data_IF_730664111208
#
_entry.id   IF_730664111208
#
_cell.length_a   1.000
_cell.length_b   1.000
_cell.length_c   1.000
_cell.angle_alpha   90.00
_cell.angle_beta   90.00
_cell.angle_gamma   90.00
#
_symmetry.space_group_name_H-M   'P 1'
#
loop_
_entity.id
_entity.type
_entity.pdbx_description
1 polymer ?
#
# COMPACT_ATOMS: atom_id res chain seq x y z
N UNK A 1 -23.01 -9.85 14.44
CA UNK A 1 -22.71 -8.91 14.09
C UNK A 1 -21.52 -8.90 15.17
N UNK A 2 -20.41 -9.15 14.92
CA UNK A 2 -19.35 -8.69 15.66
C UNK A 2 -18.99 -7.04 15.88
N UNK A 3 -18.62 -6.62 17.19
CA UNK A 3 -17.39 -5.66 17.35
C UNK A 3 -16.49 -5.57 16.71
N UNK A 4 -16.36 -5.65 14.80
CA UNK A 4 -15.28 -5.24 14.42
C UNK A 4 -15.07 -4.04 14.12
N UNK A 5 -14.28 -3.13 14.18
CA UNK A 5 -13.91 -2.24 13.98
C UNK A 5 -12.74 -2.42 12.38
N UNK A 6 -13.84 -2.74 11.38
CA UNK A 6 -13.55 -3.07 10.04
C UNK A 6 -13.51 -2.18 8.61
N UNK A 7 -12.42 -1.64 8.10
CA UNK A 7 -12.91 -0.82 6.84
C UNK A 7 -13.54 -1.35 6.13
N UNK A 8 -13.29 -2.78 5.82
CA UNK A 8 -14.30 -3.70 4.66
C UNK A 8 -14.90 -3.68 4.69
N UNK A 9 -16.01 -3.20 5.75
CA UNK A 9 -17.61 -3.15 5.29
C UNK A 9 -18.01 -1.94 5.20
N UNK A 10 -17.32 -0.60 5.41
CA UNK A 10 -17.01 0.90 5.81
C UNK A 10 -17.67 1.57 3.94
N UNK A 11 -19.05 1.35 3.71
CA UNK A 11 -19.11 1.87 2.20
C UNK A 11 -19.39 3.01 2.33
N UNK A 12 -19.69 4.00 3.03
CA UNK A 12 -20.06 5.23 2.87
C UNK A 12 -18.91 5.96 4.53
N UNK A 13 -18.65 7.40 4.05
CA UNK A 13 -18.30 8.33 5.10
C UNK A 13 -19.53 9.71 5.53
N UNK A 14 -19.95 9.30 6.22
CA UNK A 14 -20.98 10.50 6.81
C UNK A 14 -20.27 11.48 7.66
N UNK A 15 -19.12 11.39 8.46
CA UNK A 15 -18.80 12.96 9.18
C UNK A 15 -17.42 12.26 9.29
N UNK A 16 -16.48 13.76 9.10
CA UNK A 16 -14.95 13.83 10.06
C UNK A 16 -15.23 14.27 11.38
N UNK A 17 -14.27 13.65 11.94
CA UNK A 17 -14.18 13.82 13.35
C UNK A 17 -12.61 13.83 14.05
N UNK A 18 -12.18 15.22 14.86
CA UNK A 18 -11.35 15.39 14.67
C UNK A 18 -11.20 15.13 16.58
N UNK A 19 -10.40 14.59 17.35
CA UNK A 19 -10.45 14.68 18.55
C UNK A 19 -9.40 16.04 19.33
N UNK A 20 -9.17 16.93 19.85
CA UNK A 20 -8.94 17.64 20.25
C UNK A 20 -8.27 17.26 22.07
N UNK A 21 -7.59 17.60 22.17
CA UNK A 21 -7.38 17.06 24.38
C UNK A 21 -5.89 18.39 24.09
N UNK A 22 -6.78 18.41 25.82
CA UNK A 22 -5.94 19.54 26.07
C UNK A 22 -6.26 20.72 26.13
N UNK A 23 -7.86 21.04 26.03
CA UNK A 23 -8.27 22.39 25.91
C UNK A 23 -8.96 22.76 27.50
N UNK A 24 -8.64 24.50 27.54
CA UNK A 24 -9.12 24.90 28.58
C UNK A 24 -9.71 25.68 28.10
N UNK A 25 -10.45 26.76 28.57
CA UNK A 25 -11.62 28.12 28.04
C UNK A 25 -10.96 28.81 27.29
N UNK A 26 -9.60 28.71 27.45
CA UNK A 26 -9.03 29.73 27.05
C UNK A 26 -8.71 29.38 24.98
N UNK A 27 -8.48 28.44 24.98
CA UNK A 27 -8.37 27.51 23.63
C UNK A 27 -9.41 27.43 23.45
N UNK A 28 -10.59 26.98 23.67
CA UNK A 28 -12.06 26.64 23.81
C UNK A 28 -12.50 28.07 23.12
N UNK A 29 -12.06 29.09 23.03
CA UNK A 29 -12.15 30.89 23.07
C UNK A 29 -11.44 30.95 21.67
N UNK A 30 -10.23 30.78 21.76
CA UNK A 30 -9.75 30.82 20.38
C UNK A 30 -9.95 30.08 19.43
N UNK A 31 -10.29 28.87 19.66
CA UNK A 31 -10.74 27.61 18.48
C UNK A 31 -12.48 28.24 18.27
N UNK A 32 -13.50 28.87 18.48
CA UNK A 32 -14.41 29.58 18.47
C UNK A 32 -14.04 30.64 17.22
N UNK A 33 -13.09 31.32 17.80
CA UNK A 33 -12.94 32.40 17.35
C UNK A 33 -12.26 32.11 15.86
N UNK A 34 -11.75 30.96 16.17
CA UNK A 34 -10.80 30.64 14.45
C UNK A 34 -11.78 30.54 13.42
N UNK A 35 -13.38 29.86 14.05
CA UNK A 35 -14.32 29.65 12.57
C UNK A 35 -14.44 30.83 12.12
N UNK A 36 -14.40 31.71 12.32
CA UNK A 36 -14.78 33.02 11.41
C UNK A 36 -13.68 33.75 10.62
N UNK A 37 -12.80 32.88 10.56
CA UNK A 37 -11.82 33.12 9.79
C UNK A 37 -11.86 32.28 8.52
N UNK A 38 -11.53 33.34 7.13
CA UNK A 38 -11.33 32.78 6.22
C UNK A 38 -10.43 31.70 5.75
N UNK A 39 -10.88 30.73 5.07
CA UNK A 39 -9.79 29.85 4.03
C UNK A 39 -8.28 30.73 3.71
N UNK A 40 -7.19 30.11 4.47
CA UNK A 40 -6.27 30.92 4.00
C UNK A 40 -5.29 31.61 4.94
N UNK A 41 -6.19 32.06 5.62
CA UNK A 41 -5.59 33.19 6.77
C UNK A 41 -5.12 32.29 8.08
N UNK A 42 -4.20 32.83 8.77
CA UNK A 42 -3.68 32.47 9.61
C UNK A 42 -4.42 31.77 10.52
N UNK A 43 -4.30 30.26 11.32
CA UNK A 43 -5.01 29.75 12.37
C UNK A 43 -6.66 29.79 11.86
N UNK A 44 -7.07 29.60 10.57
CA UNK A 44 -8.31 29.75 9.98
C UNK A 44 -8.83 28.26 10.10
N UNK A 45 -9.89 28.07 10.51
CA UNK A 45 -10.38 26.50 11.16
C UNK A 45 -11.63 26.48 10.35
N UNK A 46 -11.91 25.30 9.89
CA UNK A 46 -13.51 25.30 9.06
C UNK A 46 -14.68 24.91 10.38
N UNK A 47 -15.63 26.14 9.95
CA UNK A 47 -16.38 25.90 11.01
C UNK A 47 -17.22 24.84 11.31
N UNK A 48 -17.11 24.05 12.17
CA UNK A 48 -18.06 22.67 12.11
C UNK A 48 -19.43 23.03 12.25
N UNK A 49 -19.82 21.27 12.22
CA UNK A 49 -21.36 20.90 12.68
C UNK A 49 -21.67 21.00 13.86
N UNK A 50 -20.91 20.16 14.75
CA UNK A 50 -20.93 20.23 16.34
C UNK A 50 -19.57 20.41 16.85
N UNK A 51 -19.62 20.51 18.14
CA UNK A 51 -19.01 20.63 19.02
C UNK A 51 -18.93 19.50 20.39
N UNK A 52 -18.68 18.57 20.91
CA UNK A 52 -18.66 17.64 21.82
C UNK A 52 -17.74 17.51 23.11
N UNK A 53 -18.26 17.71 23.72
CA UNK A 53 -17.74 17.14 24.99
C UNK A 53 -17.44 16.56 25.65
N UNK A 54 -16.72 15.67 25.64
CA UNK A 54 -16.43 14.09 26.16
C UNK A 54 -15.99 13.73 27.77
N UNK A 55 -14.78 15.20 27.89
CA UNK A 55 -13.73 14.83 29.59
C UNK A 55 -13.26 15.75 29.66
N UNK A 56 -11.83 16.20 28.99
CA UNK A 56 -11.01 17.25 29.00
C UNK A 56 -10.90 17.94 28.01
N UNK A 57 -11.09 16.79 26.97
CA UNK A 57 -11.27 17.53 25.51
C UNK A 57 -12.53 17.64 24.38
N UNK A 58 -12.24 18.12 23.27
CA UNK A 58 -13.28 18.77 22.60
C UNK A 58 -13.08 17.89 21.25
N UNK A 59 -14.26 17.20 20.80
CA UNK A 59 -14.14 16.38 19.63
C UNK A 59 -15.08 17.54 18.74
N UNK A 60 -14.70 17.67 17.50
CA UNK A 60 -15.29 18.72 16.43
C UNK A 60 -15.39 17.78 15.46
N UNK A 61 -16.87 18.21 15.02
CA UNK A 61 -17.52 17.05 14.44
C UNK A 61 -17.82 17.74 13.17
N UNK A 62 -17.29 17.68 11.57
CA UNK A 62 -17.76 18.01 10.29
C UNK A 62 -18.82 16.74 9.85
N UNK A 63 -20.23 17.29 9.84
CA UNK A 63 -21.12 15.99 9.38
C UNK A 63 -21.48 17.01 7.69
N UNK A 64 -21.27 15.58 7.06
CA UNK A 64 -21.44 15.97 5.30
C UNK A 64 -22.69 16.09 5.30
N UNK A 65 -22.83 17.68 4.21
CA UNK A 65 -24.01 17.31 3.31
C UNK A 65 -24.62 16.00 2.84
N UNK A 66 -23.87 15.22 1.95
CA UNK A 66 -23.72 14.06 1.71
C UNK A 66 -23.01 12.95 1.59
N UNK A 67 -23.42 11.94 1.81
CA UNK A 67 -22.71 10.39 2.52
C UNK A 67 -21.67 10.42 1.24
N UNK A 68 -20.32 10.04 1.32
CA UNK A 68 -19.28 9.61 0.45
C UNK A 68 -19.19 8.11 0.07
N UNK A 69 -19.14 7.66 -0.97
CA UNK A 69 -18.59 5.94 -0.99
C UNK A 69 -17.13 6.40 -0.72
N UNK A 70 -16.68 5.55 -0.08
CA UNK A 70 -15.23 4.60 0.56
C UNK A 70 -14.86 4.02 -0.72
N UNK A 71 -14.23 4.80 -1.60
CA UNK A 71 -13.71 3.64 -2.64
C UNK A 71 -12.09 3.93 -2.35
N UNK A 72 -11.31 2.56 -2.05
CA UNK A 72 -9.74 2.55 -1.59
C UNK A 72 -8.88 3.87 -1.74
N UNK A 73 -8.81 4.60 -3.11
CA UNK A 73 -8.81 5.58 -3.22
C UNK A 73 -8.58 6.89 -2.35
N UNK A 74 -9.82 7.10 -2.18
CA UNK A 74 -11.05 8.00 -1.50
C UNK A 74 -10.24 7.86 0.33
N UNK A 75 -10.18 6.85 0.79
CA UNK A 75 -9.62 6.56 2.14
C UNK A 75 -8.36 6.94 2.10
N UNK A 76 -7.46 7.05 1.06
CA UNK A 76 -6.11 7.22 1.47
C UNK A 76 -6.27 9.09 1.59
N UNK A 77 -7.27 9.86 0.62
CA UNK A 77 -7.13 11.29 0.60
C UNK A 77 -8.20 11.48 1.67
N UNK A 78 -9.25 11.19 2.14
CA UNK A 78 -9.91 11.23 3.74
C UNK A 78 -8.83 11.74 4.78
N UNK A 79 -7.99 10.41 4.89
CA UNK A 79 -7.09 10.76 5.60
C UNK A 79 -5.85 11.53 5.87
N UNK A 80 -5.53 11.87 4.57
CA UNK A 80 -4.71 13.40 4.21
C UNK A 80 -5.37 14.40 4.94
N UNK A 81 -7.04 14.62 4.15
CA UNK A 81 -7.92 15.84 4.43
C UNK A 81 -7.93 15.70 6.20
N UNK A 82 -8.27 14.97 6.70
CA UNK A 82 -8.46 14.64 8.32
C UNK A 82 -6.87 15.15 9.06
N UNK A 83 -5.91 14.93 8.57
CA UNK A 83 -4.53 15.43 9.30
C UNK A 83 -4.55 16.41 8.71
N UNK A 84 -4.40 16.93 7.44
CA UNK A 84 -4.54 18.57 7.41
C UNK A 84 -5.35 19.77 8.51
N UNK A 85 -6.60 19.09 8.72
CA UNK A 85 -6.91 19.55 9.66
C UNK A 85 -7.27 19.41 10.72
N UNK A 86 -6.78 18.08 10.83
CA UNK A 86 -6.48 17.92 12.62
C UNK A 86 -5.01 18.78 13.01
N UNK A 87 -4.25 18.74 12.57
CA UNK A 87 -2.55 19.55 11.89
C UNK A 87 -3.12 21.13 12.77
N UNK A 88 -4.50 22.01 11.56
CA UNK A 88 -4.74 22.65 11.69
C UNK A 88 -5.78 23.28 13.16
N UNK A 89 -6.20 22.25 13.65
CA UNK A 89 -7.18 22.24 15.10
C UNK A 89 -6.26 22.54 16.15
N UNK A 90 -5.00 21.40 15.49
CA UNK A 90 -3.92 21.00 17.07
C UNK A 90 -2.88 22.49 16.84
N UNK A 91 -3.07 23.46 17.06
CA UNK A 91 -2.28 24.41 17.39
C UNK A 91 -1.96 24.43 18.95
N UNK A 92 -0.54 24.71 19.40
CA UNK A 92 0.10 24.21 20.70
C UNK A 92 -0.49 25.48 21.28
N UNK A 93 -0.30 26.49 20.49
CA UNK A 93 -0.28 28.02 21.15
C UNK A 93 -1.69 28.94 21.11
N UNK A 94 -2.31 28.32 20.61
CA UNK A 94 -3.75 28.78 20.24
C UNK A 94 -4.89 27.70 20.61
N UNK A 95 -4.82 27.01 20.51
CA UNK A 95 -6.46 26.13 20.55
C UNK A 95 -5.73 24.67 21.10
N UNK A 96 -4.50 24.30 21.49
CA UNK A 96 -4.36 23.08 22.60
C UNK A 96 -3.25 23.21 23.46
N UNK A 97 -3.03 22.82 24.28
CA UNK A 97 -1.95 23.11 25.25
C UNK A 97 -0.83 21.61 24.92
N UNK A 98 -0.85 20.79 24.43
CA UNK A 98 -0.16 19.53 23.78
C UNK A 98 0.95 20.13 22.52
N UNK A 99 2.24 20.23 23.03
CA UNK A 99 2.91 20.37 21.86
C UNK A 99 2.75 19.34 20.69
N UNK A 100 2.54 18.15 21.02
CA UNK A 100 2.62 17.02 20.21
C UNK A 100 1.29 16.19 19.79
N UNK A 101 0.92 16.98 18.57
CA UNK A 101 -0.25 16.56 17.62
C UNK A 101 -0.38 15.20 17.76
N UNK A 102 -1.87 14.44 17.84
CA UNK A 102 -2.34 13.33 17.55
C UNK A 102 -2.76 13.08 16.63
N UNK A 103 -2.42 12.28 15.93
CA UNK A 103 -2.92 12.30 13.97
C UNK A 103 -3.68 10.56 14.82
N UNK A 104 -5.05 10.61 14.23
CA UNK A 104 -6.11 9.25 14.16
C UNK A 104 -6.50 8.84 12.87
N UNK A 105 -6.87 7.77 12.71
CA UNK A 105 -7.52 7.31 11.24
C UNK A 105 -8.56 7.54 11.54
N UNK A 106 -9.32 7.60 9.96
CA UNK A 106 -10.86 8.15 9.80
C UNK A 106 -11.63 7.23 10.17
N UNK A 107 -11.35 5.88 10.61
CA UNK A 107 -12.21 4.88 11.46
C UNK A 107 -12.47 4.75 12.69
N UNK A 108 -11.75 6.08 13.12
CA UNK A 108 -11.75 5.69 14.66
C UNK A 108 -12.68 6.33 15.20
N UNK A 109 -13.46 5.22 16.40
CA UNK A 109 -14.44 5.59 17.03
C UNK A 109 -14.51 6.25 18.27
N UNK A 110 -15.33 7.01 18.34
CA UNK A 110 -15.36 8.35 19.36
C UNK A 110 -16.62 7.67 20.16
N UNK A 111 -16.66 8.44 21.37
CA UNK A 111 -18.18 7.87 22.37
C UNK A 111 -19.35 8.58 21.70
N UNK A 112 -20.36 7.82 21.70
CA UNK A 112 -21.62 8.12 21.86
C UNK A 112 -22.36 9.18 22.67
N UNK A 113 -22.91 10.65 21.60
CA UNK A 113 -23.50 11.47 22.54
C UNK A 113 -24.53 10.74 23.46
N UNK A 114 -24.64 11.36 24.54
CA UNK A 114 -25.38 10.65 25.30
C UNK A 114 -25.00 10.07 26.69
N UNK A 115 -24.14 8.97 26.27
CA UNK A 115 -23.47 7.85 26.77
C UNK A 115 -22.60 8.46 28.05
N UNK A 116 -22.62 8.14 29.12
CA UNK A 116 -21.51 8.24 31.00
C UNK A 116 -20.28 7.73 29.99
N UNK A 117 -19.49 8.85 30.31
CA UNK A 117 -17.96 8.74 30.05
C UNK A 117 -17.65 8.00 31.64
N UNK A 118 -17.01 6.77 31.51
CA UNK A 118 -16.50 6.05 32.94
C UNK A 118 -15.25 6.23 33.03
N UNK A 119 -14.67 7.44 32.29
CA UNK A 119 -13.57 7.88 32.99
C UNK A 119 -13.35 9.03 33.53
N UNK A 120 -14.65 9.29 33.60
CA UNK A 120 -14.54 10.73 34.66
C UNK A 120 -15.42 10.71 35.47
N UNK A 121 -15.69 9.25 35.96
CA UNK A 121 -16.76 9.11 36.78
C UNK A 121 -18.44 8.85 36.30
N UNK A 122 -19.66 8.80 37.15
CA UNK A 122 -20.61 8.04 36.62
C UNK A 122 -21.27 8.97 36.10
N UNK A 123 -21.33 10.30 36.46
CA UNK A 123 -22.17 11.89 35.95
C UNK A 123 -21.42 12.80 34.92
N UNK A 124 -20.64 12.36 33.96
CA UNK A 124 -20.25 13.14 32.86
C UNK A 124 -20.86 12.33 31.94
N UNK A 125 -21.84 13.22 31.38
CA UNK A 125 -22.43 13.03 30.09
C UNK A 125 -21.33 13.20 29.15
N UNK A 126 -21.51 12.88 28.08
CA UNK A 126 -20.73 13.30 26.65
C UNK A 126 -22.00 13.82 26.10
N UNK A 127 -22.09 15.35 25.83
CA UNK A 127 -22.97 16.37 25.36
C UNK A 127 -22.57 16.99 24.21
N UNK A 128 -23.82 17.20 22.82
CA UNK A 128 -23.14 18.03 21.59
C UNK A 128 -23.68 19.53 21.62
N UNK A 129 -23.06 19.77 20.74
CA UNK A 129 -23.44 21.63 21.04
C UNK A 129 -23.62 21.73 18.94
N UNK A 130 -25.16 22.07 18.28
CA UNK A 130 -24.53 22.60 17.18
C UNK A 130 -23.65 23.83 17.37
N UNK A 131 -22.93 24.06 16.52
CA UNK A 131 -22.49 25.34 16.03
C UNK A 131 -22.53 25.76 14.96
N UNK A 132 -22.66 24.98 14.03
CA UNK A 132 -22.75 25.41 12.13
C UNK A 132 -23.73 24.42 11.30
N UNK A 133 -23.55 24.27 9.78
CA UNK A 133 -24.40 23.30 9.39
C UNK A 133 -23.35 22.04 9.08
N UNK A 134 -23.92 21.43 8.00
CA UNK A 134 -23.56 20.42 7.13
C UNK A 134 -22.26 20.96 6.22
N UNK A 135 -21.39 19.96 6.49
CA UNK A 135 -20.11 21.04 5.65
C UNK A 135 -20.09 19.84 4.09
N UNK A 136 -20.07 20.56 3.01
CA UNK A 136 -19.38 19.77 1.41
C UNK A 136 -17.76 19.23 1.59
N UNK A 137 -17.50 18.64 1.28
CA UNK A 137 -15.79 18.22 0.90
C UNK A 137 -15.30 19.33 0.67
N UNK A 138 -15.33 19.88 -0.79
CA UNK A 138 -15.15 21.25 -1.41
C UNK A 138 -15.03 22.28 -0.61
N UNK A 139 -16.23 22.78 0.24
CA UNK A 139 -15.60 23.49 1.77
C UNK A 139 -14.40 23.33 2.44
N UNK A 140 -13.93 22.00 2.76
CA UNK A 140 -12.71 21.47 3.67
C UNK A 140 -11.40 21.07 3.36
N UNK A 141 -11.62 20.78 1.72
CA UNK A 141 -10.82 20.92 0.91
C UNK A 141 -9.89 22.64 0.96
N UNK A 142 -11.04 23.93 0.82
CA UNK A 142 -10.43 25.10 0.94
C UNK A 142 -9.59 25.54 2.29
N UNK A 143 -9.77 24.86 3.09
CA UNK A 143 -8.87 24.62 4.21
C UNK A 143 -7.57 24.17 3.97
N UNK A 144 -6.83 23.08 3.57
CA UNK A 144 -6.09 22.22 3.65
C UNK A 144 -4.93 22.63 1.93
N UNK A 145 -3.89 22.19 2.41
CA UNK A 145 -3.13 22.03 0.86
C UNK A 145 -3.64 21.29 -0.10
N UNK A 146 -2.99 21.80 -1.01
CA UNK A 146 -3.44 21.30 -2.22
C UNK A 146 -3.32 18.94 -1.94
N UNK A 147 -1.96 18.46 -1.83
CA UNK A 147 -1.50 17.74 -1.45
C UNK A 147 -2.47 16.73 -0.57
N UNK A 148 -3.48 17.61 0.39
CA UNK A 148 -4.25 17.17 1.01
C UNK A 148 -5.35 16.55 0.74
N UNK A 149 -5.72 17.23 -0.47
CA UNK A 149 -7.05 17.99 -0.83
C UNK A 149 -7.62 16.27 -1.32
N UNK A 150 -9.01 15.87 -1.31
CA UNK A 150 -10.05 14.78 -1.79
C UNK A 150 -10.63 15.52 -3.26
N UNK A 151 -10.46 14.58 -4.41
CA UNK A 151 -10.76 14.27 -5.34
C UNK A 151 -12.00 13.76 -5.79
N UNK A 152 -13.00 14.35 -5.48
CA UNK A 152 -14.30 13.72 -5.84
C UNK A 152 -14.53 13.05 -7.28
N UNK A 153 -14.02 13.51 -8.05
CA UNK A 153 -14.18 13.53 -9.23
C UNK A 153 -13.46 12.40 -10.30
N UNK A 154 -12.32 12.11 -9.84
CA UNK A 154 -11.46 11.19 -10.13
C UNK A 154 -12.46 9.80 -10.04
N UNK A 155 -13.13 9.24 -11.04
CA UNK A 155 -13.43 7.91 -11.27
C UNK A 155 -12.54 6.81 -10.84
N UNK A 156 -12.28 5.91 -9.90
CA UNK A 156 -12.28 5.30 -10.22
C UNK A 156 -11.99 4.00 -10.97
N UNK A 157 -10.67 3.75 -11.34
CA UNK A 157 -10.99 2.74 -12.80
C UNK A 157 -10.23 2.04 -12.10
N UNK A 158 -10.20 0.66 -11.75
CA UNK A 158 -9.40 -0.21 -11.10
C UNK A 158 -8.30 -0.87 -12.20
N UNK A 159 -7.50 -0.87 -12.14
CA UNK A 159 -6.35 -1.65 -12.94
C UNK A 159 -6.73 -2.60 -13.09
N UNK A 160 -7.88 -3.27 -14.55
CA UNK A 160 -7.51 -4.84 -14.28
C UNK A 160 -6.95 -5.44 -15.46
N UNK A 161 -6.40 -6.50 -15.31
CA UNK A 161 -5.73 -7.56 -15.84
C UNK A 161 -5.72 -8.40 -15.58
N UNK A 162 -6.04 -9.22 -16.95
CA UNK A 162 -6.50 -10.69 -16.65
C UNK A 162 -5.36 -11.93 -16.07
N UNK A 163 -6.34 -13.06 -15.38
CA UNK A 163 -5.26 -13.71 -14.66
C UNK A 163 -4.42 -14.58 -15.87
N UNK A 164 -4.53 -14.23 -17.05
CA UNK A 164 -3.25 -14.83 -18.05
C UNK A 164 -1.88 -13.74 -18.08
N UNK A 165 -2.04 -12.49 -18.45
CA UNK A 165 -1.62 -11.44 -18.50
C UNK A 165 -0.79 -11.53 -16.65
N UNK A 166 -1.43 -11.83 -15.79
CA UNK A 166 -0.98 -11.83 -14.34
C UNK A 166 0.01 -12.49 -14.12
N UNK A 167 -0.20 -13.81 -14.53
CA UNK A 167 0.89 -14.68 -14.50
C UNK A 167 2.05 -15.08 -15.53
N UNK A 168 1.82 -14.05 -16.29
CA UNK A 168 3.08 -13.23 -17.27
C UNK A 168 3.79 -12.45 -16.80
N UNK A 169 3.43 -11.51 -15.97
CA UNK A 169 4.06 -10.44 -15.91
C UNK A 169 4.14 -10.23 -14.80
N UNK A 170 3.26 -10.95 -13.65
CA UNK A 170 3.48 -11.70 -12.21
C UNK A 170 3.66 -12.72 -11.70
N UNK A 171 4.42 -13.44 -12.27
CA UNK A 171 4.48 -15.11 -12.08
C UNK A 171 4.84 -15.34 -10.64
N UNK A 172 5.59 -14.66 -9.81
CA UNK A 172 5.22 -14.93 -8.19
C UNK A 172 4.18 -14.66 -7.49
N UNK A 173 3.43 -13.70 -7.49
CA UNK A 173 2.38 -13.40 -6.99
C UNK A 173 1.22 -14.36 -7.81
N UNK A 174 1.28 -14.48 -8.95
CA UNK A 174 -0.10 -15.64 -9.14
C UNK A 174 0.64 -16.87 -8.82
N UNK A 175 1.61 -17.56 -8.47
CA UNK A 175 1.77 -18.73 -7.73
C UNK A 175 1.23 -18.52 -6.17
N UNK A 176 1.67 -17.68 -5.54
CA UNK A 176 1.66 -17.43 -4.18
C UNK A 176 -0.17 -17.29 -4.23
N UNK A 177 -0.65 -15.99 -4.55
CA UNK A 177 -2.18 -16.02 -4.39
C UNK A 177 -2.81 -17.02 -5.30
N UNK A 178 -3.27 -17.49 -6.72
CA UNK A 178 -3.69 -18.22 -7.14
C UNK A 178 -3.69 -19.54 -7.16
N UNK A 179 -2.44 -20.19 -6.83
CA UNK A 179 -2.12 -21.39 -6.94
C UNK A 179 -1.88 -21.52 -4.96
N UNK A 180 -1.01 -21.02 -4.27
CA UNK A 180 -1.04 -21.68 -2.99
C UNK A 180 -2.08 -20.90 -1.71
N UNK A 181 -3.32 -20.18 -2.51
CA UNK A 181 -3.96 -19.31 -1.71
C UNK A 181 -3.74 -18.32 -0.65
N UNK A 182 -2.60 -17.75 -1.17
CA UNK A 182 -1.59 -16.94 0.48
C UNK A 182 -2.71 -16.07 0.21
N UNK A 183 -3.55 -15.07 1.18
CA UNK A 183 -4.09 -14.01 0.64
C UNK A 183 -3.07 -13.18 1.85
N UNK A 184 -2.09 -12.88 2.11
CA UNK A 184 -1.45 -12.39 2.76
C UNK A 184 -0.22 -12.11 1.82
N UNK A 185 -0.15 -10.52 1.92
CA UNK A 185 0.94 -9.80 0.85
C UNK A 185 2.18 -10.29 1.22
N UNK A 186 3.51 -10.11 0.28
CA UNK A 186 4.62 -10.31 0.38
C UNK A 186 5.58 -9.59 1.32
N UNK A 187 5.80 -9.90 2.73
CA UNK A 187 6.08 -9.19 3.77
C UNK A 187 8.10 -8.79 3.55
N UNK A 188 8.23 -7.86 4.10
CA UNK A 188 9.65 -7.49 4.00
C UNK A 188 10.14 -8.14 5.27
N UNK A 189 10.88 -9.14 5.51
CA UNK A 189 11.41 -9.28 6.87
C UNK A 189 12.44 -8.27 7.08
N UNK A 190 12.18 -7.10 8.31
CA UNK A 190 13.58 -6.62 8.76
C UNK A 190 14.17 -7.22 9.94
N UNK A 191 15.41 -6.58 9.92
CA UNK A 191 16.18 -7.14 10.88
C UNK A 191 15.75 -6.65 12.54
N UNK A 192 15.77 -8.62 13.24
CA UNK A 192 15.15 -8.32 14.63
C UNK A 192 15.96 -6.81 15.34
N UNK A 193 16.80 -6.92 14.88
CA UNK A 193 17.67 -5.34 15.95
C UNK A 193 16.82 -4.37 15.86
N UNK A 194 15.84 -4.03 14.77
CA UNK A 194 15.08 -2.86 15.14
C UNK A 194 14.10 -2.90 15.63
N UNK A 195 13.38 -4.23 16.14
CA UNK A 195 12.33 -3.96 17.63
C UNK A 195 13.43 -4.09 18.61
N UNK A 196 14.27 -5.11 18.78
CA UNK A 196 14.82 -4.21 20.19
C UNK A 196 15.34 -3.22 20.29
N UNK A 197 15.57 -2.34 19.24
CA UNK A 197 15.94 -0.72 19.19
C UNK A 197 14.30 -0.40 19.90
N UNK A 198 13.67 -0.55 19.47
CA UNK A 198 12.15 0.29 19.78
C UNK A 198 11.92 -0.52 20.95
N UNK A 199 12.19 -1.51 21.78
CA UNK A 199 11.99 -1.77 22.94
C UNK A 199 12.02 -0.45 23.77
N UNK A 200 13.53 -0.07 23.55
CA UNK A 200 14.44 0.94 24.34
C UNK A 200 13.87 2.34 24.15
N UNK A 201 13.05 2.56 23.38
CA UNK A 201 12.20 4.07 23.17
C UNK A 201 11.43 4.54 24.13
N UNK A 202 11.43 3.12 25.15
CA UNK A 202 10.04 3.66 26.02
C UNK A 202 10.26 4.41 27.15
N UNK A 203 11.53 4.76 27.28
CA UNK A 203 12.26 5.90 28.06
C UNK A 203 11.77 7.41 27.67
N UNK A 204 11.91 7.47 26.19
CA UNK A 204 11.97 8.77 25.62
C UNK A 204 10.08 8.79 25.75
N UNK A 205 9.22 7.79 25.52
CA UNK A 205 7.63 8.64 25.25
C UNK A 205 7.09 9.16 26.42
N UNK A 206 6.08 10.00 26.19
CA UNK A 206 5.62 10.91 26.66
C UNK A 206 4.09 10.16 27.77
N UNK A 207 3.68 10.47 28.34
CA UNK A 207 2.60 9.66 28.79
C UNK A 207 1.36 9.59 27.87
N UNK A 208 0.96 10.81 26.69
CA UNK A 208 -0.21 10.13 25.98
C UNK A 208 0.21 9.47 24.91
N UNK A 209 0.91 8.83 25.00
CA UNK A 209 1.96 7.85 23.85
C UNK A 209 2.07 6.72 24.57
N UNK A 210 1.82 6.53 25.89
CA UNK A 210 1.55 4.70 26.25
C UNK A 210 1.19 3.72 25.51
N UNK A 211 0.10 3.93 25.03
CA UNK A 211 -0.78 2.94 24.40
C UNK A 211 -0.23 2.61 22.94
N UNK A 212 -0.02 4.23 22.31
CA UNK A 212 0.64 4.06 21.04
C UNK A 212 2.19 3.43 20.57
N UNK A 213 3.00 3.34 21.80
CA UNK A 213 4.39 2.72 21.76
C UNK A 213 4.33 1.36 21.59
N UNK A 214 3.21 0.90 22.80
CA UNK A 214 2.65 -0.59 22.58
C UNK A 214 2.07 -0.93 21.11
N UNK A 215 1.32 -0.27 20.80
CA UNK A 215 0.79 -0.67 19.56
C UNK A 215 1.95 -0.98 18.00
N UNK A 216 2.90 0.74 18.66
CA UNK A 216 4.07 0.39 17.35
C UNK A 216 4.96 -0.73 17.64
N UNK A 217 4.96 -1.23 19.08
CA UNK A 217 6.21 -2.13 19.17
C UNK A 217 5.15 -3.52 18.23
N UNK A 218 3.77 -3.45 18.60
CA UNK A 218 3.27 -4.90 17.72
C UNK A 218 3.58 -4.73 16.11
N UNK A 219 3.26 -3.11 15.86
CA UNK A 219 4.21 -3.16 14.05
C UNK A 219 5.34 -3.58 14.23
N UNK A 220 6.28 -3.55 15.06
CA UNK A 220 7.90 -3.53 14.64
C UNK A 220 8.10 -5.25 14.90
N UNK A 221 7.24 -5.65 15.50
CA UNK A 221 7.07 -7.51 16.09
C UNK A 221 6.80 -8.03 14.92
N UNK A 222 5.99 -7.59 13.74
CA UNK A 222 5.02 -8.08 12.86
C UNK A 222 5.97 -7.72 11.83
N UNK A 223 6.46 -6.45 11.51
CA UNK A 223 7.78 -6.44 10.69
C UNK A 223 8.97 -7.31 10.62
N UNK A 224 9.41 -7.74 11.80
CA UNK A 224 10.67 -7.94 12.33
C UNK A 224 10.13 -9.88 12.17
N UNK A 225 8.97 -10.12 12.12
CA UNK A 225 8.58 -11.89 12.16
C UNK A 225 8.55 -12.16 13.54
N UNK A 226 8.45 -11.65 14.52
CA UNK A 226 8.15 -12.22 16.03
C UNK A 226 6.79 -12.41 16.17
N UNK A 227 6.86 -13.79 17.17
CA UNK A 227 5.42 -14.19 17.23
C UNK A 227 4.36 -13.40 18.45
N UNK A 228 3.11 -13.62 18.42
CA UNK A 228 2.34 -12.78 19.33
C UNK A 228 2.70 -13.69 20.46
N UNK A 229 3.31 -14.46 20.83
CA UNK A 229 3.58 -14.58 22.57
C UNK A 229 4.47 -13.87 22.89
N UNK A 230 5.68 -13.99 21.97
CA UNK A 230 7.00 -13.02 22.69
C UNK A 230 6.73 -11.37 22.84
N UNK A 231 5.91 -10.72 21.39
CA UNK A 231 5.01 -9.70 21.40
C UNK A 231 4.25 -9.20 22.85
N UNK A 232 3.59 -10.46 22.93
CA UNK A 232 2.52 -9.75 24.53
C UNK A 232 3.52 -10.39 25.82
N UNK A 233 4.38 -11.16 25.93
CA UNK A 233 5.21 -10.64 27.01
C UNK A 233 6.18 -9.55 27.47
N UNK A 234 6.15 -8.54 26.21
CA UNK A 234 7.48 -7.86 25.74
C UNK A 234 6.15 -6.48 26.36
N UNK A 235 5.01 -6.89 26.12
CA UNK A 235 3.89 -5.86 26.52
C UNK A 235 3.94 -5.87 27.91
N UNK A 236 3.87 -6.96 28.40
CA UNK A 236 3.56 -6.59 29.80
C UNK A 236 4.92 -6.82 30.86
N UNK A 237 6.05 -6.86 30.00
CA UNK A 237 7.43 -6.24 30.76
C UNK A 237 7.26 -4.95 30.44
N UNK A 238 6.50 -4.11 29.62
CA UNK A 238 7.13 -2.88 29.82
C UNK A 238 6.01 -1.99 30.48
N UNK A 239 4.94 -2.97 30.20
CA UNK A 239 4.12 -2.18 31.84
C UNK A 239 4.19 -1.44 33.08
N UNK A 240 5.04 -2.21 34.14
CA UNK A 240 5.14 -1.30 34.99
C UNK A 240 5.80 0.23 34.83
N UNK A 241 6.92 0.03 33.50
CA UNK A 241 7.69 1.57 33.48
C UNK A 241 6.97 1.94 32.71
N UNK A 242 5.87 1.83 31.79
CA UNK A 242 4.77 2.73 31.10
C UNK A 242 4.07 3.35 31.98
N UNK A 243 3.44 2.61 33.09
CA UNK A 243 2.50 2.95 34.48
C UNK A 243 2.86 4.40 35.04
N UNK A 244 4.25 4.28 35.22
CA UNK A 244 5.06 5.23 35.94
C UNK A 244 4.87 6.87 34.96
N UNK A 245 4.43 6.76 33.75
CA UNK A 245 5.09 7.73 33.38
C UNK A 245 3.53 8.61 33.40
N UNK A 246 3.39 9.90 34.08
CA UNK A 246 2.49 10.39 34.34
C UNK A 246 1.39 11.25 32.74
N UNK A 247 0.41 11.49 32.91
CA UNK A 247 -0.43 11.67 31.85
C UNK A 247 -1.57 12.60 32.31
N UNK A 248 -1.66 13.24 33.16
CA UNK A 248 -2.66 14.15 33.82
C UNK A 248 -3.27 13.46 34.60
N UNK A 249 -4.81 13.06 34.75
CA UNK A 249 -5.78 11.91 35.85
C UNK A 249 -5.88 10.75 34.47
N UNK A 250 -5.36 10.50 33.88
CA UNK A 250 -5.38 9.42 33.08
C UNK A 250 -4.53 8.27 32.93
N UNK A 251 -5.08 7.19 33.89
CA UNK A 251 -4.50 5.72 34.85
C UNK A 251 -4.39 4.79 33.55
N UNK A 252 -2.79 4.29 33.16
CA UNK A 252 -2.41 3.47 32.40
C UNK A 252 -3.13 2.05 33.13
N UNK A 253 -3.80 1.62 31.93
CA UNK A 253 -4.47 0.14 33.09
C UNK A 253 -3.97 -0.83 32.47
N UNK A 254 -4.19 -1.98 32.91
CA UNK A 254 -4.01 -3.25 31.87
C UNK A 254 -4.60 -3.46 31.35
N UNK A 255 -6.06 -3.47 30.90
CA UNK A 255 -6.93 -3.44 29.61
C UNK A 255 -6.17 -2.09 28.67
N UNK A 256 -5.53 -1.38 28.53
CA UNK A 256 -4.74 -0.82 27.96
C UNK A 256 -3.54 -1.27 26.81
N UNK A 257 -3.06 -2.55 27.77
CA UNK A 257 -1.66 -3.57 27.25
C UNK A 257 -2.67 -4.88 26.52
N UNK A 258 -3.64 -5.50 27.20
CA UNK A 258 -4.38 -6.31 25.96
C UNK A 258 -5.26 -5.75 24.61
N UNK A 259 -5.80 -4.29 25.30
CA UNK A 259 -5.93 -3.80 23.47
C UNK A 259 -5.03 -3.59 22.62
N UNK A 260 -3.69 -3.58 22.73
CA UNK A 260 -2.32 -3.31 22.48
C UNK A 260 -2.00 -4.52 21.72
N UNK A 261 -2.31 -5.81 22.34
CA UNK A 261 -1.82 -6.81 22.00
C UNK A 261 -2.92 -7.41 21.43
N UNK A 262 -4.20 -6.88 21.56
CA UNK A 262 -5.10 -7.33 20.20
C UNK A 262 -4.75 -6.82 18.99
N UNK A 263 -3.89 -5.85 18.74
CA UNK A 263 -3.89 -4.85 17.63
C UNK A 263 -2.76 -5.63 16.86
N UNK A 264 -2.16 -7.00 17.08
CA UNK A 264 -1.31 -7.85 16.67
C UNK A 264 -1.83 -8.26 15.36
N UNK A 265 -1.41 -7.49 14.01
CA UNK A 265 -2.06 -7.54 12.95
C UNK A 265 -0.99 -7.86 11.66
N UNK A 266 -1.24 -9.32 11.10
CA UNK A 266 0.01 -9.23 9.84
C UNK A 266 -0.11 -8.08 8.66
N UNK A 267 -1.32 -7.51 8.83
CA UNK A 267 -1.38 -6.38 8.09
C UNK A 267 -0.57 -4.91 8.39
N UNK A 268 -0.22 -4.90 9.59
CA UNK A 268 0.64 -3.93 10.28
C UNK A 268 1.88 -3.54 9.39
N UNK A 269 2.50 -4.52 8.79
CA UNK A 269 3.96 -4.63 8.14
C UNK A 269 3.69 -2.99 7.28
N UNK A 270 2.50 -2.74 6.73
CA UNK A 270 2.27 -1.82 5.73
C UNK A 270 3.00 -0.22 6.73
N UNK A 271 2.76 0.13 7.73
CA UNK A 271 3.32 1.24 8.52
C UNK A 271 4.81 1.57 7.83
N UNK A 272 3.96 2.72 7.60
CA UNK A 272 5.85 4.14 7.32
C UNK A 272 5.78 4.67 8.14
N UNK A 273 7.55 4.55 8.56
CA UNK A 273 8.63 5.11 9.02
C UNK A 273 7.52 6.60 9.44
N UNK A 274 7.55 7.26 8.42
CA UNK A 274 6.79 8.82 8.87
C UNK A 274 4.86 8.41 10.07
N UNK A 275 4.58 7.54 9.42
CA UNK A 275 3.18 7.08 10.11
C UNK A 275 3.46 6.80 11.81
N UNK A 276 4.79 6.06 12.02
CA UNK A 276 5.42 5.21 13.06
C UNK A 276 5.59 6.81 13.94
N UNK A 277 6.46 7.76 13.54
CA UNK A 277 7.00 9.01 14.24
C UNK A 277 5.80 10.00 14.37
N UNK A 278 4.85 9.72 13.50
CA UNK A 278 3.45 10.82 13.49
C UNK A 278 2.37 10.65 14.96
N UNK A 279 2.52 9.16 15.10
CA UNK A 279 1.70 8.07 16.08
C UNK A 279 2.48 8.16 17.38
N UNK A 280 4.03 8.07 17.43
CA UNK A 280 5.14 8.03 18.87
C UNK A 280 4.93 8.98 18.95
N UNK A 281 5.08 10.38 18.51
CA UNK A 281 5.57 11.46 18.71
C UNK A 281 7.22 11.42 18.59
N UNK A 282 7.85 10.62 18.60
CA UNK A 282 9.28 10.40 18.04
C UNK A 282 9.63 10.38 16.89
N UNK A 283 11.42 11.37 16.96
CA UNK A 283 11.60 11.77 15.88
C UNK A 283 13.03 10.40 15.67
N UNK A 284 12.52 9.31 14.11
CA UNK A 284 13.41 8.48 13.78
C UNK A 284 14.25 8.93 12.87
N UNK A 285 15.58 9.05 13.24
CA UNK A 285 16.78 9.73 12.44
C UNK A 285 16.96 8.67 11.27
N UNK A 286 16.93 8.86 9.63
CA UNK A 286 16.98 8.02 8.67
C UNK A 286 18.32 8.04 8.65
N UNK A 287 18.88 6.62 8.32
CA UNK A 287 20.18 6.37 8.12
C UNK A 287 20.91 7.00 6.58
N UNK A 288 22.14 7.69 7.12
CA UNK A 288 22.99 8.22 6.23
C UNK A 288 23.77 6.99 5.60
N UNK A 289 23.64 7.30 4.06
CA UNK A 289 25.05 6.68 3.36
C UNK A 289 26.45 7.70 3.22
N UNK A 290 27.54 7.09 3.86
CA UNK A 290 28.69 7.74 3.98
C UNK A 290 28.18 9.01 4.60
N UNK A 291 27.58 9.50 5.33
CA UNK A 291 27.31 10.62 5.74
C UNK A 291 26.45 11.78 5.44
N UNK A 292 25.65 10.91 3.96
CA UNK A 292 25.22 11.95 3.00
C UNK A 292 23.93 11.01 3.05
N UNK A 293 22.75 11.86 2.72
CA UNK A 293 21.25 11.75 2.20
C UNK A 293 21.62 10.43 0.87
N UNK A 294 20.39 9.73 0.20
CA UNK A 294 20.01 8.46 -0.16
C UNK A 294 20.84 9.28 -1.66
N UNK A 295 19.83 10.18 -2.06
CA UNK A 295 20.12 11.14 -3.38
C UNK A 295 21.19 11.75 -3.53
N UNK A 296 22.22 12.17 -2.42
CA UNK A 296 23.26 12.92 -2.85
C UNK A 296 24.58 11.84 -2.62
N UNK A 297 24.07 10.42 -1.94
CA UNK A 297 25.54 9.47 -2.20
C UNK A 297 24.90 8.94 -3.61
N UNK A 298 23.59 8.47 -3.94
CA UNK A 298 23.41 7.93 -5.25
C UNK A 298 24.42 8.76 -6.43
N UNK A 299 24.31 10.72 -6.18
CA UNK A 299 24.64 11.27 -7.23
C UNK A 299 26.25 11.28 -7.16
N UNK A 300 27.05 10.93 -6.09
CA UNK A 300 28.19 11.11 -5.46
C UNK A 300 29.04 9.69 -6.40
N UNK A 301 28.07 8.51 -6.30
CA UNK A 301 28.64 7.27 -6.65
C UNK A 301 28.36 7.05 -7.93
N UNK A 302 27.19 8.06 -9.45
CA UNK A 302 26.74 8.00 -10.36
C UNK A 302 28.44 8.71 -10.67
N UNK A 303 28.77 9.89 -9.92
CA UNK A 303 29.56 11.47 -10.57
C UNK A 303 31.30 10.41 -10.87
N UNK A 304 30.75 9.87 -9.25
CA UNK A 304 32.55 8.69 -9.46
C UNK A 304 33.03 7.37 -10.36
N UNK A 305 31.52 6.83 -10.65
CA UNK A 305 31.81 6.12 -11.53
C UNK A 305 31.74 6.31 -12.82
N UNK A 306 31.39 7.46 -13.18
CA UNK A 306 31.23 8.23 -14.75
C UNK A 306 32.60 8.54 -14.87
N UNK A 307 33.09 9.64 -14.08
CA UNK A 307 34.22 10.34 -14.07
C UNK A 307 35.42 9.88 -14.01
N UNK A 308 35.72 8.66 -12.77
CA UNK A 308 36.77 8.27 -12.21
C UNK A 308 36.72 7.30 -12.40
N UNK A 309 35.99 6.05 -12.35
CA UNK A 309 36.31 4.73 -12.62
C UNK A 309 35.86 4.63 -14.25
N UNK A 310 35.23 4.96 -14.78
CA UNK A 310 34.88 4.71 -16.24
C UNK A 310 34.33 6.18 -16.71
N UNK A 311 35.81 6.92 -17.30
CA UNK A 311 35.68 8.45 -17.91
C UNK A 311 35.02 8.25 -19.15
N UNK A 312 35.24 6.89 -19.81
CA UNK A 312 34.77 6.87 -21.09
C UNK A 312 33.46 6.17 -21.31
N UNK A 313 33.05 6.02 -20.09
CA UNK A 313 31.63 5.32 -20.37
C UNK A 313 31.91 3.61 -20.49
N UNK A 314 32.91 3.12 -20.15
CA UNK A 314 33.01 1.73 -20.41
C UNK A 314 31.98 0.66 -19.73
N UNK A 315 31.03 1.41 -18.58
CA UNK A 315 30.51 0.42 -17.68
C UNK A 315 28.73 0.36 -18.50
N UNK A 316 28.69 1.87 -19.59
CA UNK A 316 27.77 1.21 -20.20
C UNK A 316 27.56 0.09 -21.57
N UNK A 317 26.29 -0.63 -21.39
CA UNK A 317 26.88 -1.53 -22.52
C UNK A 317 25.92 -0.84 -23.59
N UNK A 318 26.78 -0.19 -24.75
CA UNK A 318 26.36 0.23 -25.71
C UNK A 318 25.46 -1.15 -26.47
N UNK A 319 25.55 -1.98 -26.49
CA UNK A 319 25.68 -3.37 -27.50
C UNK A 319 23.90 -4.16 -26.69
N UNK A 320 23.47 -3.60 -25.50
CA UNK A 320 22.61 -4.34 -24.73
C UNK A 320 22.91 -5.37 -24.06
N UNK A 321 21.90 -5.29 -22.96
CA UNK A 321 22.15 -6.66 -21.95
C UNK A 321 22.56 -7.90 -23.34
N UNK A 322 23.17 -8.63 -22.40
CA UNK A 322 23.43 -9.82 -23.65
C UNK A 322 22.50 -10.30 -23.58
N UNK A 323 21.74 -10.94 -24.92
CA UNK A 323 20.28 -10.88 -24.40
C UNK A 323 20.67 -12.56 -24.95
N UNK A 324 20.61 -13.07 -23.71
CA UNK A 324 20.13 -14.65 -23.47
C UNK A 324 19.36 -14.98 -24.20
N UNK A 325 18.06 -14.39 -25.11
CA UNK A 325 16.90 -14.83 -26.07
C UNK A 325 17.93 -15.43 -27.40
N UNK A 326 18.93 -14.97 -27.67
CA UNK A 326 19.93 -15.25 -28.70
C UNK A 326 20.61 -16.75 -28.53
N UNK A 327 21.20 -17.29 -27.57
CA UNK A 327 21.38 -18.23 -26.99
C UNK A 327 20.14 -18.94 -26.94
N UNK A 328 19.26 -18.81 -26.08
CA UNK A 328 18.27 -19.75 -26.02
C UNK A 328 17.48 -19.99 -27.44
N UNK A 329 17.33 -19.39 -28.28
CA UNK A 329 16.81 -19.25 -29.65
C UNK A 329 17.01 -20.00 -30.44
N UNK A 330 19.03 -20.03 -30.54
CA UNK A 330 19.95 -20.24 -31.19
C UNK A 330 19.67 -21.97 -30.94
N UNK A 331 19.91 -22.15 -29.36
CA UNK A 331 19.89 -23.73 -28.82
C UNK A 331 18.39 -24.27 -28.86
N UNK A 332 17.23 -23.74 -28.96
CA UNK A 332 16.01 -24.41 -29.71
C UNK A 332 16.03 -24.72 -31.06
N UNK A 333 16.49 -23.84 -31.63
CA UNK A 333 16.42 -24.07 -33.57
C UNK A 333 17.37 -25.23 -33.86
N UNK A 334 18.70 -25.56 -32.89
CA UNK A 334 19.64 -26.62 -33.00
C UNK A 334 18.91 -27.37 -31.88
N UNK A 335 17.96 -27.74 -31.07
CA UNK A 335 17.93 -29.15 -30.33
C UNK A 335 16.45 -29.32 -30.88
N UNK A 336 16.53 -30.00 -31.60
CA UNK A 336 15.91 -31.24 -32.66
C UNK A 336 15.05 -31.95 -31.69
N UNK A 337 13.43 -31.39 -31.19
CA UNK A 337 12.09 -31.18 -30.97
C UNK A 337 12.10 -32.29 -29.61
N UNK A 338 13.40 -33.05 -29.13
CA UNK A 338 13.70 -34.18 -27.79
C UNK A 338 14.07 -33.29 -25.99
N UNK A 339 14.59 -31.65 -26.23
CA UNK A 339 15.11 -31.61 -24.86
C UNK A 339 13.72 -31.23 -24.27
N UNK A 340 13.59 -31.27 -22.70
CA UNK A 340 12.32 -30.46 -21.81
C UNK A 340 12.78 -29.39 -21.91
N UNK A 341 11.79 -29.03 -21.41
CA UNK A 341 12.23 -27.04 -20.36
C UNK A 341 13.26 -27.17 -19.14
N UNK A 342 12.95 -28.17 -18.55
CA UNK A 342 14.13 -28.05 -17.76
C UNK A 342 15.35 -28.63 -17.79
N UNK A 343 15.85 -29.52 -19.25
CA UNK A 343 17.25 -29.93 -19.57
C UNK A 343 17.76 -28.32 -20.40
N UNK A 344 16.70 -27.72 -21.18
CA UNK A 344 17.41 -26.48 -21.54
C UNK A 344 17.66 -25.81 -20.70
N UNK A 345 16.66 -25.56 -19.83
CA UNK A 345 16.89 -24.59 -19.05
C UNK A 345 18.82 -24.58 -17.77
N UNK A 346 18.69 -26.00 -17.44
CA UNK A 346 19.92 -26.67 -16.94
C UNK A 346 20.88 -26.42 -17.90
N UNK A 347 20.80 -26.73 -19.25
CA UNK A 347 22.06 -26.73 -19.93
C UNK A 347 22.80 -25.40 -20.43
N UNK A 348 21.65 -23.96 -20.51
CA UNK A 348 21.63 -22.93 -20.58
C UNK A 348 22.09 -22.29 -18.85
N UNK A 349 22.00 -22.81 -18.22
CA UNK A 349 22.33 -22.16 -16.87
C UNK A 349 21.14 -20.55 -16.72
N UNK A 350 20.01 -20.93 -17.29
CA UNK A 350 18.72 -19.88 -17.46
C UNK A 350 17.63 -20.88 -16.26
N UNK A 351 16.55 -19.83 -15.60
CA UNK A 351 15.33 -19.91 -15.01
C UNK A 351 14.47 -20.92 -16.49
N UNK A 352 13.69 -21.63 -15.77
CA UNK A 352 12.48 -22.15 -16.88
C UNK A 352 11.59 -20.91 -17.23
N UNK A 353 11.36 -19.94 -16.58
CA UNK A 353 10.76 -19.03 -16.73
C UNK A 353 11.34 -18.43 -17.93
N UNK A 354 12.59 -17.88 -18.42
CA UNK A 354 13.50 -17.73 -19.33
C UNK A 354 13.36 -18.56 -20.38
N UNK A 355 13.02 -19.89 -20.08
CA UNK A 355 12.91 -20.59 -21.53
C UNK A 355 11.51 -20.35 -22.33
N UNK A 356 10.76 -20.50 -21.38
CA UNK A 356 8.96 -20.31 -21.55
C UNK A 356 9.16 -19.03 -22.61
N UNK A 357 9.24 -18.07 -21.98
CA UNK A 357 9.33 -16.87 -22.56
C UNK A 357 9.68 -16.61 -24.22
N UNK A 358 11.00 -17.34 -24.58
CA UNK A 358 11.56 -17.74 -25.75
C UNK A 358 10.30 -18.85 -26.55
N UNK A 359 10.11 -19.84 -26.07
CA UNK A 359 9.59 -20.97 -26.82
C UNK A 359 8.54 -20.47 -27.43
N UNK A 360 7.32 -19.20 -26.84
CA UNK A 360 6.23 -19.44 -27.24
C UNK A 360 6.11 -17.66 -27.89
N UNK A 361 7.18 -17.61 -28.08
CA UNK A 361 6.98 -16.33 -29.53
C UNK A 361 6.69 -16.62 -30.84
N UNK A 362 6.29 -15.95 -31.04
CA UNK A 362 5.25 -16.22 -32.62
C UNK A 362 6.17 -16.24 -33.88
N UNK A 363 7.28 -15.92 -33.38
CA UNK A 363 8.57 -16.57 -34.63
C UNK A 363 8.87 -18.25 -34.23
N UNK A 364 8.81 -18.54 -33.24
CA UNK A 364 8.85 -20.23 -32.98
C UNK A 364 8.20 -20.55 -33.65
N UNK A 365 6.51 -20.27 -33.40
CA UNK A 365 5.39 -21.14 -33.97
C UNK A 365 5.61 -21.57 -35.54
N UNK A 366 5.64 -20.13 -36.35
CA UNK A 366 5.85 -20.58 -37.89
C UNK A 366 7.35 -21.53 -38.36
N UNK A 367 8.13 -21.54 -37.47
CA UNK A 367 9.36 -22.80 -37.70
C UNK A 367 8.91 -24.41 -37.80
N UNK A 368 7.73 -24.55 -36.63
CA UNK A 368 7.16 -25.80 -36.52
C UNK A 368 6.31 -26.28 -37.03
N UNK A 369 5.64 -25.92 -38.15
CA UNK A 369 4.88 -26.39 -39.04
C UNK A 369 5.65 -26.23 -40.71
N UNK A 370 5.74 -27.74 -40.76
CA UNK A 370 5.53 -27.66 -42.44
C UNK A 370 4.46 -26.69 -43.28
N UNK A 371 4.73 -25.23 -43.78
CA UNK A 371 3.85 -24.62 -44.67
C UNK A 371 2.92 -26.12 -45.72
N UNK A 372 1.29 -25.47 -44.96
CA UNK A 372 0.39 -26.64 -45.56
C UNK A 372 0.84 -26.16 -47.16
N UNK A 373 1.19 -25.25 -47.51
CA UNK A 373 1.72 -24.76 -49.01
C UNK A 373 2.52 -25.77 -49.59
N UNK A 374 4.02 -25.92 -49.18
CA UNK A 374 4.83 -27.20 -49.42
C UNK A 374 4.14 -28.53 -49.67
N UNK A 375 3.47 -28.62 -48.55
CA UNK A 375 3.17 -30.38 -48.21
C UNK A 375 2.01 -30.46 -49.53
N UNK A 376 0.92 -29.44 -49.49
CA UNK A 376 0.34 -29.29 -50.80
C UNK A 376 0.98 -29.78 -52.42
N UNK A 377 1.92 -28.74 -52.78
CA UNK A 377 2.67 -28.49 -54.18
C UNK A 377 3.58 -29.62 -53.96
N UNK A 378 4.25 -30.33 -53.18
CA UNK A 378 5.22 -31.58 -53.36
C UNK A 378 4.25 -32.85 -54.17
N UNK A 379 3.42 -32.63 -53.07
CA UNK A 379 2.18 -33.91 -53.25
C UNK A 379 1.69 -34.01 -54.57
N UNK A 380 1.07 -32.83 -54.68
CA UNK A 380 0.35 -32.46 -55.98
C UNK A 380 1.66 -32.93 -57.74
N UNK A 381 2.99 -32.62 -57.43
CA UNK A 381 4.09 -32.46 -58.12
C UNK A 381 4.27 -34.22 -58.20
N UNK A 382 4.10 -35.00 -56.97
CA UNK A 382 4.71 -36.37 -57.07
C UNK A 382 3.16 -36.97 -57.85
N UNK A 383 1.94 -36.53 -57.58
CA UNK A 383 1.41 -37.51 -58.07
C UNK A 383 0.20 -36.50 -58.95
N UNK A 384 0.16 -36.10 -60.46
CA UNK A 384 -0.23 -35.06 -60.82
C UNK A 384 -1.99 -35.76 -61.27
N UNK A 385 -1.84 -37.11 -61.07
CA UNK A 385 -3.31 -37.13 -61.47
C UNK A 385 -4.36 -37.41 -60.30
N UNK A 386 -3.90 -37.24 -59.31
CA UNK A 386 -4.96 -37.16 -58.43
C UNK A 386 -5.84 -35.77 -58.30
N UNK A 387 -6.70 -36.60 -57.66
CA UNK A 387 -7.66 -35.28 -57.79
C UNK A 387 -8.04 -34.76 -55.89
N UNK A 388 -8.60 -33.30 -55.68
CA UNK A 388 -8.52 -32.83 -54.51
C UNK A 388 -8.89 -33.46 -53.57
N UNK A 389 -9.84 -33.95 -53.98
CA UNK A 389 -10.96 -34.92 -52.31
C UNK A 389 -9.72 -35.72 -51.89
N UNK A 390 -8.83 -36.37 -53.01
CA UNK A 390 -8.08 -37.75 -52.77
C UNK A 390 -6.80 -36.87 -51.56
N UNK A 391 -6.49 -35.85 -52.31
CA UNK A 391 -5.11 -35.14 -51.92
C UNK A 391 -5.80 -34.81 -50.47
N UNK A 392 -6.46 -34.10 -50.44
CA UNK A 392 -6.91 -33.49 -49.22
C UNK A 392 -6.83 -34.71 -47.89
N UNK A 393 -7.66 -35.93 -48.46
CA UNK A 393 -7.93 -37.24 -47.48
C UNK A 393 -6.36 -37.51 -46.68
N UNK A 394 -5.64 -37.61 -47.80
CA UNK A 394 -4.37 -38.25 -47.77
C UNK A 394 -3.22 -37.53 -46.84
N UNK A 395 -3.55 -35.93 -46.85
CA UNK A 395 -2.93 -34.99 -46.10
C UNK A 395 -3.37 -34.44 -44.95
N UNK A 396 -4.77 -35.18 -45.16
CA UNK A 396 -5.40 -34.30 -43.58
C UNK A 396 -5.68 -32.75 -43.88
N UNK A 397 -5.82 -32.60 -45.07
CA UNK A 397 -6.09 -30.90 -44.92
C UNK A 397 -7.27 -30.39 -45.64
N UNK A 398 -8.06 -29.42 -45.53
CA UNK A 398 -9.37 -29.59 -45.57
C UNK A 398 -9.40 -29.69 -47.11
N UNK A 399 -10.37 -29.59 -48.02
CA UNK A 399 -10.32 -29.44 -49.71
C UNK A 399 -10.51 -28.05 -50.24
N UNK A 400 -10.71 -27.04 -49.44
CA UNK A 400 -10.68 -25.56 -49.60
C UNK A 400 -9.68 -25.16 -49.05
N UNK A 401 -8.46 -25.97 -48.76
CA UNK A 401 -6.61 -25.43 -48.51
C UNK A 401 -5.83 -26.11 -49.41
N UNK A 402 -6.84 -27.02 -50.17
CA UNK A 402 -6.16 -27.55 -51.36
C UNK A 402 -6.61 -27.16 -52.81
N UNK A 403 -7.32 -26.78 -53.03
CA UNK A 403 -8.41 -25.48 -53.92
C UNK A 403 -6.97 -24.15 -53.96
N UNK A 404 -7.68 -23.69 -52.73
CA UNK A 404 -6.78 -22.43 -52.69
C UNK A 404 -5.12 -22.58 -53.34
N UNK A 405 -4.82 -23.43 -52.78
CA UNK A 405 -2.90 -23.43 -53.40
C UNK A 405 -2.84 -24.38 -54.96
N UNK A 406 -3.73 -25.24 -54.97
CA UNK A 406 -3.94 -25.76 -57.10
C UNK A 406 -4.16 -24.15 -57.29
N UNK A 407 -5.09 -23.73 -57.14
CA UNK A 407 -5.52 -22.38 -57.70
C UNK A 407 -4.21 -21.15 -57.47
N UNK A 408 -3.79 -21.29 -56.77
CA UNK A 408 -2.67 -19.63 -56.62
C UNK A 408 -1.49 -20.58 -57.87
N UNK A 409 -1.35 -21.57 -57.79
CA UNK A 409 0.25 -21.99 -58.84
C UNK A 409 0.03 -22.67 -60.31
N UNK A 410 -1.34 -22.90 -60.74
CA UNK A 410 -1.99 -23.27 -61.85
C UNK A 410 -1.87 -24.75 -61.96
N UNK A 411 -2.08 -25.36 -61.22
CA UNK A 411 -1.88 -26.65 -61.23
C UNK A 411 -2.91 -28.07 -60.92
#
# INVERSE_FOLDING_TARGET
>A
RGKANTLLNARELNAIIIDLDSVSLNELKNLIDSFDNTPGYFGAIPRPTFLVTSGTGIHIYYVLDQPVDLFPYLKQQFKELKYGLTYKAWNPTITSKDEVVQYQSIAQGFRMVGSINPKYGENLHVRAFQVGDRVSVDYLNSYVKEEQRVDLDKLFTPSKMTLEEARLQYPDWFERRILKGENLPKRWQINRAVYDWWKKQSLDIVGGHRYWYLYLLGVYAVKCGISKEEFSEDCWGKYPELKRKPNGTDIFKPEDVESAIESYDPCNFMYSIIEIERKSGLRIERNRRNYRKQKEHIKFMNAVRDNVSYPEGGWQNKQGAPTKEKEVRVFIKEASKKNSVSEIAKDLGVTRATVYKYINSEEVKNDRGSNKEDLVISYIKKYPKKNVSEIAKQLGISRTTVYKYKKKYGL
#
